data_IF_819042279625
#
_entry.id   IF_819042279625
#
_cell.length_a   1.000
_cell.length_b   1.000
_cell.length_c   1.000
_cell.angle_alpha   90.00
_cell.angle_beta   90.00
_cell.angle_gamma   90.00
#
_symmetry.space_group_name_H-M   'P 1'
#
loop_
_entity.id
_entity.type
_entity.pdbx_description
1 polymer ?
#
# COMPACT_ATOMS: atom_id res chain seq x y z
N UNK A 1 -8.59 -6.01 -6.74
CA UNK A 1 -7.87 -4.63 -7.32
C UNK A 1 -7.05 -3.92 -6.60
N UNK A 2 -6.90 -2.94 -6.87
CA UNK A 2 -6.17 -1.41 -5.86
C UNK A 2 -7.75 -1.08 -4.67
N UNK A 3 -7.38 -0.71 -4.17
CA UNK A 3 -8.69 -0.46 -2.93
C UNK A 3 -8.89 1.21 -3.87
N UNK A 4 -8.26 1.83 -3.97
CA UNK A 4 -8.29 3.52 -4.16
C UNK A 4 -8.01 4.02 -5.52
N UNK A 5 -8.52 4.40 -6.59
CA UNK A 5 -7.95 4.84 -7.50
C UNK A 5 -7.07 5.60 -7.72
N UNK A 6 -6.35 6.30 -6.94
CA UNK A 6 -5.06 7.16 -6.43
C UNK A 6 -3.97 6.26 -6.09
N UNK A 7 -3.82 4.51 -6.38
CA UNK A 7 -2.69 3.60 -6.49
C UNK A 7 -2.06 3.44 -8.03
N UNK A 8 -3.14 4.53 -9.03
CA UNK A 8 -3.07 3.76 -10.18
C UNK A 8 -1.86 4.43 -10.76
N UNK A 9 -0.63 4.63 -11.35
CA UNK A 9 0.67 4.37 -12.05
C UNK A 9 0.67 4.48 -13.54
N UNK A 10 -0.10 3.79 -14.15
CA UNK A 10 -0.26 3.78 -15.55
C UNK A 10 -1.82 4.45 -15.53
N UNK A 11 -2.33 5.61 -16.13
CA UNK A 11 -3.32 5.93 -16.30
C UNK A 11 -4.16 5.81 -17.64
N UNK A 12 -3.34 5.39 -18.52
CA UNK A 12 -3.56 4.86 -19.81
C UNK A 12 -4.55 3.37 -19.72
N UNK A 13 -3.57 2.45 -19.11
CA UNK A 13 -4.19 1.50 -18.86
C UNK A 13 -4.91 0.92 -17.54
N UNK A 14 -5.08 1.78 -16.59
CA UNK A 14 -5.49 2.08 -15.15
C UNK A 14 -5.11 0.85 -14.70
N UNK A 15 -3.34 0.94 -14.45
CA UNK A 15 -3.22 0.01 -13.48
C UNK A 15 -2.11 0.40 -12.49
N UNK A 16 -2.08 -0.06 -11.60
CA UNK A 16 -1.36 -0.36 -10.74
C UNK A 16 0.33 -1.24 -11.36
N UNK A 17 1.08 -0.48 -11.46
CA UNK A 17 2.61 -1.20 -11.86
C UNK A 17 3.62 -0.74 -10.96
N UNK A 18 4.02 -2.00 -10.42
CA UNK A 18 5.34 -1.79 -9.39
C UNK A 18 6.40 -2.69 -9.54
N UNK A 19 7.54 -1.89 -9.57
CA UNK A 19 8.69 -2.39 -9.71
C UNK A 19 9.25 -2.51 -8.59
N UNK A 20 10.12 -3.94 -8.42
CA UNK A 20 11.23 -4.27 -7.39
C UNK A 20 10.26 -3.73 -6.00
N UNK A 21 9.31 -4.10 -6.06
CA UNK A 21 8.29 -4.09 -4.80
C UNK A 21 9.05 -4.62 -3.39
N UNK A 22 8.42 -4.06 -2.37
CA UNK A 22 8.34 -4.91 -1.30
C UNK A 22 7.05 -5.18 -1.06
N UNK A 23 6.62 -6.54 -0.36
CA UNK A 23 5.14 -7.02 -0.02
C UNK A 23 4.91 -6.94 1.83
N UNK A 24 3.82 -6.38 1.84
CA UNK A 24 3.67 -6.15 3.56
C UNK A 24 2.48 -7.45 3.49
N UNK A 25 2.23 -8.60 4.02
CA UNK A 25 1.18 -9.51 4.20
C UNK A 25 0.87 -9.46 5.77
N UNK A 26 -0.78 -9.30 5.85
CA UNK A 26 -1.36 -9.09 7.07
C UNK A 26 -2.24 -9.98 6.79
N UNK A 27 -2.68 -10.94 8.25
CA UNK A 27 -3.85 -11.50 7.87
C UNK A 27 -5.32 -10.91 8.62
N UNK A 28 -5.17 -9.57 8.87
CA UNK A 28 -6.61 -8.36 9.74
C UNK A 28 -6.62 -7.56 9.35
N UNK A 29 -7.72 -6.90 9.13
CA UNK A 29 -7.68 -5.70 9.18
C UNK A 29 -7.25 -4.58 9.08
N UNK A 30 -6.75 -3.47 8.70
CA UNK A 30 -5.93 -2.30 9.22
C UNK A 30 -6.91 -1.06 9.05
N UNK A 31 -7.06 -0.35 10.13
CA UNK A 31 -7.84 0.56 10.15
C UNK A 31 -7.23 2.03 10.66
N UNK A 32 -5.85 1.88 11.03
CA UNK A 32 -5.23 3.11 11.89
C UNK A 32 -3.78 3.11 11.15
N UNK A 33 -3.84 4.35 10.31
CA UNK A 33 -2.26 4.60 10.04
C UNK A 33 -0.93 4.27 10.59
N UNK A 34 -0.95 4.30 11.89
CA UNK A 34 -0.43 4.18 13.72
C UNK A 34 0.76 2.73 12.92
N UNK A 35 -0.30 1.73 12.56
CA UNK A 35 0.61 0.05 12.71
C UNK A 35 1.05 0.66 11.54
N UNK A 36 0.96 1.20 10.84
CA UNK A 36 1.97 1.31 9.06
C UNK A 36 2.89 1.95 9.56
N UNK A 37 3.11 2.84 10.23
CA UNK A 37 4.11 4.04 10.32
C UNK A 37 5.45 3.70 10.18
N UNK A 38 5.82 2.47 10.93
CA UNK A 38 7.20 1.99 11.66
C UNK A 38 7.68 1.37 10.12
N UNK A 39 6.41 0.64 9.38
CA UNK A 39 6.84 -0.08 8.07
C UNK A 39 7.14 0.89 7.50
N UNK A 40 6.24 1.83 7.02
CA UNK A 40 6.51 2.86 5.78
C UNK A 40 7.64 3.51 5.93
N UNK A 41 8.10 3.97 7.06
CA UNK A 41 9.05 4.75 7.17
C UNK A 41 10.65 4.14 6.93
N UNK A 42 10.88 2.23 7.35
CA UNK A 42 11.42 1.86 6.45
C UNK A 42 11.74 1.88 4.76
N UNK A 43 10.35 1.39 4.69
CA UNK A 43 10.50 0.85 3.38
C UNK A 43 10.79 2.75 2.26
N UNK A 44 10.36 3.80 2.55
CA UNK A 44 10.59 4.98 2.65
C UNK A 44 12.25 5.14 2.33
N UNK A 45 12.80 4.84 3.29
CA UNK A 45 14.32 4.90 3.32
C UNK A 45 14.97 4.32 2.11
N UNK A 46 14.22 3.29 1.52
CA UNK A 46 14.72 2.56 0.58
C UNK A 46 14.83 3.12 -0.88
N UNK A 47 13.36 3.80 -0.82
CA UNK A 47 13.02 4.44 -2.28
C UNK A 47 12.32 3.41 -2.99
N UNK A 48 12.08 2.04 -2.36
CA UNK A 48 11.13 1.26 -3.26
C UNK A 48 9.69 1.34 -2.58
N UNK A 49 8.76 0.62 -3.88
CA UNK A 49 7.84 1.02 -3.88
C UNK A 49 7.19 -0.56 -2.57
N UNK A 50 5.52 0.11 -2.02
CA UNK A 50 5.01 -0.92 -1.14
C UNK A 50 3.89 -1.44 -1.43
N UNK A 51 3.74 -2.84 -1.76
CA UNK A 51 2.40 -3.61 -2.05
C UNK A 51 1.84 -4.15 -0.70
N UNK A 52 0.95 -3.45 0.00
CA UNK A 52 0.21 -4.29 1.39
C UNK A 52 -0.95 -5.62 0.65
N UNK A 53 -0.99 -6.46 1.20
CA UNK A 53 -2.03 -7.29 1.04
C UNK A 53 -2.59 -7.49 2.55
N UNK A 54 -3.88 -7.29 2.83
CA UNK A 54 -4.79 -7.26 4.37
C UNK A 54 -6.34 -8.02 3.65
N UNK A 55 -6.77 -8.59 5.00
CA UNK A 55 -8.06 -8.29 4.84
C UNK A 55 -8.79 -7.39 4.16
N UNK A 56 -8.63 -6.52 4.85
CA UNK A 56 -9.11 -5.24 4.58
C UNK A 56 -7.99 -3.75 4.90
N UNK A 57 -8.59 -2.97 4.28
CA UNK A 57 -7.81 -1.47 4.81
C UNK A 57 -8.90 -0.38 4.72
N UNK A 58 -8.87 -0.13 5.48
CA UNK A 58 -10.58 1.05 5.70
C UNK A 58 -9.98 2.45 6.52
N UNK A 59 -10.69 3.26 6.73
CA UNK A 59 -10.36 4.61 7.36
C UNK A 59 -9.05 5.15 6.89
N UNK A 60 -8.39 5.83 8.16
CA UNK A 60 -7.19 6.47 7.84
C UNK A 60 -6.25 6.05 8.01
N UNK A 61 -6.66 4.26 7.30
CA UNK A 61 -5.29 4.07 6.57
C UNK A 61 -5.22 4.00 5.29
N UNK A 62 -6.66 4.21 4.72
CA UNK A 62 -6.35 3.93 3.33
C UNK A 62 -7.16 5.78 2.51
N UNK A 63 -7.25 6.68 3.31
CA UNK A 63 -7.92 7.91 3.79
C UNK A 63 -6.86 9.12 3.02
#
# INVERSE_FOLDING_TARGET
GYLSPYFVTDAERMECALEDAYILIHEKKISSMKDLLPVLEQVAKTGKPLLIIAEDIEGEALA
#
